data_IF_833747064305
#
_entry.id   IF_833747064305
#
_cell.length_a   1.000
_cell.length_b   1.000
_cell.length_c   1.000
_cell.angle_alpha   90.00
_cell.angle_beta   90.00
_cell.angle_gamma   90.00
#
_symmetry.space_group_name_H-M   'P 1'
#
loop_
_entity.id
_entity.type
_entity.pdbx_description
1 polymer ?
#
# COMPACT_ATOMS: atom_id res chain seq x y z
N UNK A 1 -38.90 8.34 11.95
CA UNK A 1 -37.59 8.60 12.55
C UNK A 1 -37.36 9.10 13.89
N UNK A 2 -36.77 8.58 14.82
CA UNK A 2 -35.77 9.20 16.05
C UNK A 2 -34.47 8.86 16.02
N UNK A 3 -33.61 9.78 15.86
CA UNK A 3 -32.60 10.50 15.25
C UNK A 3 -31.96 11.14 16.46
N UNK A 4 -33.15 11.56 17.18
CA UNK A 4 -32.55 12.24 18.83
C UNK A 4 -32.00 11.18 19.84
N UNK A 5 -32.29 9.67 19.40
CA UNK A 5 -31.36 8.69 19.98
C UNK A 5 -29.40 8.82 20.05
N UNK A 6 -29.37 9.39 18.71
CA UNK A 6 -27.43 9.30 18.19
C UNK A 6 -27.04 10.59 18.12
N UNK A 7 -27.92 11.14 18.69
CA UNK A 7 -27.67 13.26 18.68
C UNK A 7 -26.10 13.74 17.28
N UNK A 8 -26.91 13.09 16.19
CA UNK A 8 -26.73 13.67 14.98
C UNK A 8 -26.52 15.12 14.49
N UNK A 9 -25.77 15.69 14.16
CA UNK A 9 -25.95 16.95 13.59
C UNK A 9 -27.12 17.35 12.83
N UNK A 10 -27.67 18.30 12.72
CA UNK A 10 -29.34 18.33 11.86
C UNK A 10 -28.42 18.40 10.50
N UNK A 11 -27.69 19.15 10.35
CA UNK A 11 -26.69 19.24 8.54
C UNK A 11 -26.58 17.47 8.49
N UNK A 12 -26.11 16.72 8.91
CA UNK A 12 -25.87 15.80 9.05
C UNK A 12 -27.33 14.66 8.46
N UNK A 13 -28.07 14.67 9.31
CA UNK A 13 -29.75 14.04 9.31
C UNK A 13 -30.31 14.31 7.57
N UNK A 14 -30.35 15.94 7.29
CA UNK A 14 -30.86 16.25 6.39
C UNK A 14 -29.69 15.45 5.11
N UNK A 15 -28.49 15.40 4.94
CA UNK A 15 -27.61 14.68 4.03
C UNK A 15 -27.98 13.28 3.57
N UNK A 16 -28.24 12.81 5.19
CA UNK A 16 -28.79 11.73 4.73
C UNK A 16 -29.71 11.16 4.65
N UNK A 17 -31.06 11.77 4.64
CA UNK A 17 -32.29 11.68 4.18
C UNK A 17 -32.30 12.44 2.40
N UNK A 18 -31.94 12.98 2.07
CA UNK A 18 -31.39 13.05 0.77
C UNK A 18 -30.85 12.27 -0.04
N UNK A 19 -29.28 11.29 0.66
CA UNK A 19 -29.12 9.89 0.40
C UNK A 19 -30.04 8.70 0.35
N UNK A 20 -30.70 8.83 1.15
CA UNK A 20 -31.69 7.97 0.94
C UNK A 20 -32.95 7.83 0.20
N UNK A 21 -33.33 9.36 0.18
CA UNK A 21 -34.54 8.99 -0.59
C UNK A 21 -33.64 8.87 -2.67
N UNK A 22 -32.63 9.22 -2.81
CA UNK A 22 -32.21 8.78 -3.96
C UNK A 22 -31.94 7.44 -4.21
N UNK A 23 -31.44 6.50 -3.33
CA UNK A 23 -31.33 5.11 -3.22
C UNK A 23 -32.63 4.54 -3.50
N UNK A 24 -33.24 5.29 -2.48
CA UNK A 24 -34.89 4.18 -2.71
C UNK A 24 -35.74 4.19 -4.03
N UNK A 25 -35.44 5.50 -4.98
CA UNK A 25 -35.87 5.97 -6.22
C UNK A 25 -35.15 4.54 -7.03
N UNK A 26 -33.94 4.45 -6.70
CA UNK A 26 -33.26 3.02 -7.60
C UNK A 26 -33.42 1.76 -6.46
N UNK A 27 -33.54 1.55 -5.68
CA UNK A 27 -33.95 0.50 -5.28
C UNK A 27 -35.68 0.59 -4.33
N UNK A 28 -36.65 0.79 -4.79
CA UNK A 28 -37.66 0.54 -4.18
C UNK A 28 -37.88 -0.26 -2.56
N UNK A 29 -37.30 -1.71 -2.94
CA UNK A 29 -37.20 -2.00 -1.49
C UNK A 29 -36.06 -2.09 -0.72
N UNK A 30 -35.04 -0.65 -0.70
CA UNK A 30 -34.63 0.06 0.13
C UNK A 30 -35.51 0.37 1.61
N UNK A 31 -35.65 -0.09 2.67
CA UNK A 31 -35.82 -0.27 4.17
C UNK A 31 -34.77 1.42 5.02
N UNK A 32 -35.34 1.92 5.23
CA UNK A 32 -34.18 2.78 6.25
C UNK A 32 -33.46 2.16 7.09
N UNK A 33 -33.54 1.10 7.55
CA UNK A 33 -33.00 0.38 8.59
C UNK A 33 -31.49 -0.33 7.66
N UNK A 34 -32.06 -1.03 6.02
CA UNK A 34 -31.05 -1.37 6.20
C UNK A 34 -29.88 -0.64 5.13
N UNK A 35 -30.71 0.68 4.84
CA UNK A 35 -29.92 1.62 3.98
C UNK A 35 -28.94 2.09 5.37
N UNK A 36 -29.46 2.65 6.40
CA UNK A 36 -28.24 3.03 7.73
C UNK A 36 -27.63 2.07 8.03
N UNK A 37 -27.53 0.64 8.24
CA UNK A 37 -26.76 -0.22 8.57
C UNK A 37 -25.87 -0.86 7.39
N UNK A 38 -26.14 -0.62 6.04
CA UNK A 38 -25.02 -0.61 5.17
C UNK A 38 -23.99 0.60 4.97
N UNK A 39 -24.80 1.66 5.48
CA UNK A 39 -23.77 2.63 5.41
C UNK A 39 -22.52 2.70 6.71
N UNK A 40 -23.63 2.72 7.91
CA UNK A 40 -22.55 2.11 8.75
C UNK A 40 -21.45 1.33 8.39
N UNK A 41 -22.02 0.17 8.20
CA UNK A 41 -20.87 -1.44 8.05
C UNK A 41 -19.79 -0.81 7.14
N UNK A 42 -20.22 0.34 6.28
CA UNK A 42 -19.26 0.49 4.91
C UNK A 42 -18.05 1.28 5.80
N UNK A 43 -18.83 2.55 6.44
CA UNK A 43 -18.18 3.33 7.40
C UNK A 43 -17.16 3.19 8.46
N UNK A 44 -17.79 1.75 9.21
CA UNK A 44 -17.21 1.37 10.36
C UNK A 44 -16.04 0.26 9.53
N UNK A 45 -15.97 -0.07 8.32
CA UNK A 45 -14.84 -1.52 7.74
C UNK A 45 -13.60 -0.63 7.92
N UNK A 46 -13.36 0.59 8.11
CA UNK A 46 -11.54 1.43 7.92
C UNK A 46 -11.66 0.69 9.22
N UNK A 47 -12.25 0.76 10.26
CA UNK A 47 -12.27 0.51 11.96
C UNK A 47 -12.34 -0.68 12.27
N UNK A 48 -12.95 -1.57 11.57
CA UNK A 48 -12.48 -3.53 12.20
C UNK A 48 -11.36 -4.08 11.45
N UNK A 49 -10.79 -3.03 10.81
CA UNK A 49 -9.48 -3.76 10.10
C UNK A 49 -8.54 -3.76 11.54
N UNK A 50 -8.92 -3.02 12.88
CA UNK A 50 -8.08 -3.10 13.70
C UNK A 50 -7.75 -4.31 15.03
N UNK A 51 -9.01 -5.24 14.89
CA UNK A 51 -9.50 -6.35 15.63
C UNK A 51 -9.38 -7.48 15.19
N UNK A 52 -8.29 -7.65 14.24
CA UNK A 52 -8.67 -8.80 13.58
C UNK A 52 -7.29 -9.41 12.79
N UNK A 53 -5.80 -8.74 13.67
CA UNK A 53 -4.74 -9.72 13.00
C UNK A 53 -4.02 -9.56 12.36
N UNK A 54 -4.29 -8.20 11.69
CA UNK A 54 -3.12 -7.53 11.06
C UNK A 54 -1.48 -7.71 12.41
N UNK A 55 -0.75 -8.85 11.74
CA UNK A 55 0.80 -8.55 11.87
C UNK A 55 1.52 -7.19 11.37
N UNK A 56 0.80 -6.51 11.31
CA UNK A 56 2.29 -4.99 11.17
C UNK A 56 3.42 -5.37 11.58
N UNK A 57 4.14 -6.06 11.25
CA UNK A 57 5.11 -5.84 12.12
C UNK A 57 6.22 -4.36 12.24
N UNK A 58 6.55 -4.56 13.19
CA UNK A 58 6.86 -2.80 13.50
C UNK A 58 8.14 -3.09 13.09
N UNK A 59 8.34 -1.35 12.56
CA UNK A 59 9.69 -0.89 11.88
C UNK A 59 11.28 -1.62 12.01
N UNK A 60 11.35 -1.78 13.07
CA UNK A 60 12.06 -2.64 13.56
C UNK A 60 12.25 -4.34 13.44
N UNK A 61 11.49 -4.34 13.10
CA UNK A 61 11.16 -6.01 12.72
C UNK A 61 11.40 -6.67 11.00
N UNK A 62 11.32 -5.70 10.27
CA UNK A 62 11.28 -6.08 8.84
C UNK A 62 12.44 -5.21 8.26
N UNK A 63 13.57 -5.77 7.53
CA UNK A 63 14.11 -5.39 6.36
C UNK A 63 14.01 -5.29 5.16
N UNK A 64 14.62 -4.27 4.55
CA UNK A 64 14.74 -4.33 3.19
C UNK A 64 15.38 -5.01 2.15
N UNK A 65 14.81 -5.86 1.61
CA UNK A 65 15.71 -7.07 0.71
C UNK A 65 15.57 -6.85 -0.83
N UNK A 66 16.75 -7.44 -1.53
CA UNK A 66 16.20 -7.04 -3.30
C UNK A 66 16.87 -8.36 -3.63
N UNK A 67 16.46 -8.70 -5.32
CA UNK A 67 17.10 -9.23 -5.66
C UNK A 67 17.87 -8.72 -7.56
N UNK A 68 17.96 -7.40 -6.92
CA UNK A 68 18.87 -6.66 -8.11
C UNK A 68 20.04 -7.49 -8.80
N UNK A 69 20.91 -7.95 -7.58
CA UNK A 69 21.91 -9.26 -8.87
C UNK A 69 21.41 -10.05 -9.44
N UNK A 70 20.34 -10.61 -9.35
CA UNK A 70 19.74 -11.58 -9.63
C UNK A 70 19.09 -11.03 -11.21
N UNK A 71 18.62 -9.72 -11.03
CA UNK A 71 17.82 -9.08 -12.11
C UNK A 71 18.60 -8.38 -13.14
N UNK A 72 19.87 -8.06 -12.52
CA UNK A 72 20.98 -7.62 -13.42
C UNK A 72 21.77 -8.86 -14.24
N UNK A 73 21.79 -9.96 -13.78
CA UNK A 73 22.29 -10.59 -14.29
C UNK A 73 21.34 -11.85 -15.56
N UNK A 74 19.98 -11.53 -15.04
CA UNK A 74 19.05 -12.38 -16.30
C UNK A 74 18.80 -10.97 -17.32
N UNK A 75 19.09 -9.58 -17.19
CA UNK A 75 18.76 -8.79 -18.24
C UNK A 75 19.71 -8.74 -19.40
N UNK A 76 21.02 -8.89 -18.31
CA UNK A 76 22.48 -9.12 -19.43
C UNK A 76 23.42 -7.20 -19.28
N UNK A 77 22.93 -6.59 -17.40
CA UNK A 77 22.76 -5.55 -17.90
C UNK A 77 24.36 -5.69 -16.58
N UNK A 78 25.35 -4.65 -16.60
CA UNK A 78 26.74 -4.69 -16.44
C UNK A 78 26.38 -3.63 -15.15
N UNK A 79 27.11 -3.91 -14.01
CA UNK A 79 26.34 -3.08 -12.40
C UNK A 79 27.22 -1.18 -12.66
N UNK A 80 28.39 -1.28 -13.49
CA UNK A 80 28.88 -0.32 -13.81
C UNK A 80 28.26 0.61 -15.11
N UNK A 81 27.44 0.11 -15.43
CA UNK A 81 26.53 0.72 -16.72
C UNK A 81 25.78 1.50 -15.71
N UNK A 82 24.34 0.32 -15.22
CA UNK A 82 23.76 1.02 -14.07
C UNK A 82 23.62 1.74 -13.32
N UNK A 83 24.70 1.66 -12.50
CA UNK A 83 25.28 2.59 -11.57
C UNK A 83 25.32 4.47 -12.40
N UNK A 84 26.12 3.95 -13.59
CA UNK A 84 26.04 5.65 -14.17
C UNK A 84 24.95 6.21 -14.54
N UNK A 85 23.91 5.72 -15.32
CA UNK A 85 22.62 5.82 -15.40
C UNK A 85 21.79 6.01 -14.48
N UNK A 86 22.14 5.82 -13.49
CA UNK A 86 20.95 5.72 -11.91
C UNK A 86 22.21 7.73 -11.21
N UNK A 87 23.01 7.17 -11.57
CA UNK A 87 23.87 8.61 -11.26
C UNK A 87 24.51 8.26 -9.48
N UNK A 88 24.73 7.08 -9.14
CA UNK A 88 25.29 6.68 -8.24
C UNK A 88 26.85 6.18 -8.43
N UNK A 89 27.55 5.90 -7.43
CA UNK A 89 28.82 5.03 -6.91
C UNK A 89 28.38 3.55 -7.31
N UNK A 90 29.27 2.82 -7.84
CA UNK A 90 29.14 1.63 -8.21
C UNK A 90 29.50 0.86 -6.96
N UNK A 91 30.02 1.35 -5.81
CA UNK A 91 30.00 0.48 -4.51
C UNK A 91 29.06 0.56 -3.79
N UNK A 92 28.47 1.11 -3.67
CA UNK A 92 26.70 1.69 -3.50
C UNK A 92 26.02 1.02 -3.88
N UNK A 93 25.91 0.95 -5.52
CA UNK A 93 24.78 -0.37 -6.43
C UNK A 93 25.69 -1.91 -5.57
N UNK A 94 26.80 -2.08 -5.80
CA UNK A 94 27.18 -3.27 -5.08
C UNK A 94 26.57 -4.16 -4.12
N UNK A 95 26.37 -3.01 -2.68
CA UNK A 95 25.89 -3.24 -1.31
C UNK A 95 24.81 -3.28 -1.73
N UNK A 96 23.56 -2.63 -2.32
CA UNK A 96 22.12 -2.74 -2.59
C UNK A 96 22.06 -4.39 -3.32
N UNK A 97 23.23 -4.37 -4.21
CA UNK A 97 22.69 -5.79 -5.17
C UNK A 97 23.25 -6.78 -4.10
N UNK A 98 24.19 -6.91 -3.38
CA UNK A 98 24.37 -7.77 -2.14
C UNK A 98 23.34 -7.65 -0.88
N UNK A 99 22.52 -7.15 -0.47
CA UNK A 99 21.71 -6.50 0.81
C UNK A 99 22.43 -6.40 1.82
N UNK A 100 23.24 -5.65 2.01
CA UNK A 100 24.25 -5.13 2.79
C UNK A 100 23.26 -4.16 3.55
N UNK A 101 22.81 -3.68 4.67
CA UNK A 101 22.70 -2.92 5.45
C UNK A 101 22.39 -1.86 4.93
N UNK A 102 21.69 -0.96 4.31
CA UNK A 102 21.81 0.68 3.85
C UNK A 102 20.45 0.89 4.11
N UNK A 103 20.72 2.28 3.74
CA UNK A 103 18.95 3.03 3.52
C UNK A 103 19.03 3.39 2.04
N UNK A 104 18.56 2.81 1.25
CA UNK A 104 17.73 3.04 0.35
C UNK A 104 16.81 4.05 0.11
N UNK A 105 16.50 4.89 -1.11
CA UNK A 105 15.52 5.67 -0.79
C UNK A 105 14.79 5.23 -2.07
N UNK A 106 13.10 5.32 -2.02
CA UNK A 106 12.55 4.98 -2.79
C UNK A 106 12.79 5.40 -4.26
N UNK A 107 13.00 6.18 -4.43
CA UNK A 107 13.72 7.08 -5.99
C UNK A 107 14.78 6.16 -6.00
N UNK A 108 15.81 5.39 -5.64
CA UNK A 108 16.86 5.06 -6.36
C UNK A 108 16.91 3.98 -6.73
N UNK A 109 15.68 3.16 -5.85
CA UNK A 109 15.20 1.88 -6.10
C UNK A 109 14.22 2.09 -7.09
N UNK A 110 13.67 2.85 -7.91
CA UNK A 110 12.88 3.24 -8.84
C UNK A 110 13.82 3.47 -9.88
N UNK A 111 14.54 4.19 -10.34
CA UNK A 111 15.83 4.08 -11.46
C UNK A 111 16.40 3.28 -11.33
N UNK A 112 17.04 1.94 -10.45
CA UNK A 112 17.69 1.10 -10.78
C UNK A 112 17.14 -0.35 -11.23
N UNK A 113 15.51 -0.31 -11.21
CA UNK A 113 14.82 -1.09 -11.80
C UNK A 113 14.78 -0.55 -13.74
N UNK A 114 13.87 1.11 -13.43
CA UNK A 114 14.24 1.40 -14.97
C UNK A 114 15.19 1.26 -15.52
N UNK A 115 16.67 1.36 -14.82
CA UNK A 115 17.70 1.51 -15.22
C UNK A 115 18.14 -0.06 -16.35
N UNK A 116 17.68 -1.11 -15.63
CA UNK A 116 17.62 -2.32 -15.42
C UNK A 116 16.60 -2.83 -16.95
N UNK A 117 15.68 -1.87 -16.82
CA UNK A 117 14.85 -2.52 -17.51
C UNK A 117 13.47 -3.75 -16.93
N UNK A 118 13.57 -3.35 -15.71
CA UNK A 118 12.76 -4.68 -14.93
C UNK A 118 11.34 -3.57 -15.01
N UNK A 119 10.10 -4.79 -15.44
CA UNK A 119 8.88 -4.67 -15.44
C UNK A 119 8.32 -3.61 -14.12
N UNK A 120 7.54 -2.66 -13.91
CA UNK A 120 6.99 -2.02 -13.07
C UNK A 120 6.13 -2.97 -12.51
N UNK A 121 5.40 -3.54 -13.02
CA UNK A 121 3.98 -4.27 -12.19
C UNK A 121 4.80 -5.39 -11.46
N UNK A 122 6.12 -5.49 -11.54
CA UNK A 122 6.61 -6.53 -10.84
C UNK A 122 7.84 -5.65 -9.28
N UNK A 123 7.95 -4.18 -9.83
CA UNK A 123 8.71 -4.08 -8.50
C UNK A 123 8.97 -4.43 -7.10
N UNK A 124 7.55 -4.80 -6.65
CA UNK A 124 7.83 -5.46 -5.17
C UNK A 124 8.25 -6.80 -5.43
N UNK A 125 8.46 -7.19 -6.20
CA UNK A 125 9.42 -8.64 -6.54
C UNK A 125 10.58 -8.61 -6.35
N UNK A 126 11.55 -7.52 -6.92
CA UNK A 126 12.55 -6.71 -6.98
C UNK A 126 12.98 -6.50 -5.80
N UNK A 127 12.23 -5.32 -5.26
CA UNK A 127 12.25 -4.91 -3.52
C UNK A 127 11.56 -5.30 -2.78
N UNK A 128 11.65 -6.07 -1.61
CA UNK A 128 10.39 -6.65 -0.45
C UNK A 128 10.93 -6.55 0.34
N UNK A 129 9.30 -6.84 1.37
CA UNK A 129 10.21 -6.48 3.01
C UNK A 129 10.49 -8.16 3.58
N UNK A 130 10.87 -8.48 4.25
CA UNK A 130 11.31 -9.53 5.06
C UNK A 130 11.20 -9.50 6.42
N UNK A 131 10.63 -10.41 7.30
CA UNK A 131 10.80 -10.31 8.46
C UNK A 131 12.33 -10.36 9.04
N UNK A 132 13.16 -9.35 9.92
CA UNK A 132 14.41 -9.70 10.50
C UNK A 132 14.77 -10.80 11.61
N UNK A 133 13.59 -11.39 11.69
CA UNK A 133 13.91 -12.58 12.07
C UNK A 133 13.78 -14.44 11.95
N UNK A 134 14.33 -14.27 10.22
CA UNK A 134 14.82 -15.15 9.49
C UNK A 134 15.81 -15.06 9.25
N UNK A 135 16.99 -15.45 10.12
CA UNK A 135 18.49 -15.59 10.04
C UNK A 135 19.17 -16.99 11.10
#
# INVERSE_FOLDING_TARGET
MDFSLIKIPKDMEEVLNIIYLKAKKLNPGLTESLFLQRILEEWLEPYKRETSGSNQLPRSKVVLRNKVKAALEFYGKAQKQVARDVGIDRSYLCQIANNAPHDLSVKIAFLIADSIGYPKEKFRELFYLESAEQE
#
